data_IF_529867196689
#
_entry.id   IF_529867196689
#
_cell.length_a   1.000
_cell.length_b   1.000
_cell.length_c   1.000
_cell.angle_alpha   90.00
_cell.angle_beta   90.00
_cell.angle_gamma   90.00
#
_symmetry.space_group_name_H-M   'P 1'
#
loop_
_entity.id
_entity.type
_entity.pdbx_description
1 polymer ?
#
# COMPACT_ATOMS: atom_id res chain seq x y z
N UNK A 1 60.87 29.50 -21.58
CA UNK A 1 61.14 28.70 -20.94
C UNK A 1 59.12 29.11 -20.91
N UNK A 2 58.37 28.17 -20.81
CA UNK A 2 57.11 27.79 -19.92
C UNK A 2 56.75 26.57 -19.36
N UNK A 3 56.18 27.00 -18.43
CA UNK A 3 56.01 26.03 -17.03
C UNK A 3 55.17 24.51 -17.56
N UNK A 4 55.51 23.65 -16.92
CA UNK A 4 54.91 22.47 -16.88
C UNK A 4 54.00 21.85 -15.73
N UNK A 5 52.63 21.73 -15.78
CA UNK A 5 52.03 21.27 -14.80
C UNK A 5 50.42 20.97 -15.33
N UNK A 6 49.78 19.83 -14.95
CA UNK A 6 49.81 17.92 -14.35
C UNK A 6 48.77 17.88 -14.80
N UNK A 7 48.65 16.53 -15.00
CA UNK A 7 47.72 15.42 -15.32
C UNK A 7 46.12 15.48 -14.78
N UNK A 8 45.54 15.16 -14.95
CA UNK A 8 44.83 13.90 -14.87
C UNK A 8 43.23 13.63 -14.84
N UNK A 9 42.36 13.06 -15.37
CA UNK A 9 41.00 12.06 -14.93
C UNK A 9 40.42 12.76 -14.28
N UNK A 10 38.84 12.66 -14.82
CA UNK A 10 37.96 11.33 -14.64
C UNK A 10 36.77 12.03 -15.55
N UNK A 11 36.38 10.15 -16.15
CA UNK A 11 34.92 10.20 -16.84
C UNK A 11 34.30 9.88 -15.65
N UNK A 12 33.67 11.16 -15.24
CA UNK A 12 32.44 11.06 -14.44
C UNK A 12 31.16 10.11 -14.89
N UNK A 13 31.24 8.50 -15.19
CA UNK A 13 29.95 7.75 -14.97
C UNK A 13 29.07 7.97 -13.83
N UNK A 14 28.13 8.85 -13.91
CA UNK A 14 27.36 8.79 -12.82
C UNK A 14 26.34 8.16 -13.05
N UNK A 15 25.92 7.12 -13.35
CA UNK A 15 25.19 5.78 -13.04
C UNK A 15 24.99 5.87 -11.74
N UNK A 16 24.55 6.59 -11.13
CA UNK A 16 24.02 6.79 -9.40
C UNK A 16 22.68 6.55 -9.88
N UNK A 17 22.05 5.53 -10.89
CA UNK A 17 20.59 5.49 -10.29
C UNK A 17 20.14 4.52 -9.11
N UNK A 18 19.45 4.67 -7.90
CA UNK A 18 19.40 3.76 -6.94
C UNK A 18 18.83 2.39 -7.18
N UNK A 19 19.52 1.09 -6.75
CA UNK A 19 19.67 -0.33 -7.23
C UNK A 19 18.19 -0.34 -6.60
N UNK A 20 17.52 -0.03 -5.88
CA UNK A 20 16.01 0.02 -5.44
C UNK A 20 14.62 0.04 -6.44
N UNK A 21 15.48 0.51 -8.02
CA UNK A 21 14.21 -0.10 -8.38
C UNK A 21 13.13 -1.32 -9.06
N UNK A 22 12.57 -1.58 -7.69
CA UNK A 22 11.58 -2.51 -7.88
C UNK A 22 11.25 -2.87 -9.32
N UNK A 23 11.36 -3.83 -10.02
CA UNK A 23 11.11 -4.14 -11.60
C UNK A 23 9.37 -4.39 -11.83
N UNK A 24 8.75 -3.69 -12.43
CA UNK A 24 7.32 -3.41 -12.64
C UNK A 24 7.11 -5.29 -12.81
N UNK A 25 8.15 -6.03 -12.77
CA UNK A 25 7.83 -7.39 -13.13
C UNK A 25 7.34 -8.18 -11.80
N UNK A 26 8.05 -7.02 -10.62
CA UNK A 26 7.92 -8.08 -9.30
C UNK A 26 6.42 -7.74 -8.40
N UNK A 27 6.24 -6.09 -9.09
CA UNK A 27 4.60 -5.75 -8.91
C UNK A 27 3.76 -6.93 -9.18
N UNK A 28 3.87 -7.83 -9.98
CA UNK A 28 2.71 -9.07 -10.43
C UNK A 28 1.76 -8.78 -10.29
N UNK A 29 0.48 -9.22 -9.41
CA UNK A 29 -0.44 -8.90 -9.32
C UNK A 29 -1.05 -8.20 -7.98
N UNK A 30 -0.07 -7.63 -7.46
CA UNK A 30 -0.18 -6.31 -6.32
C UNK A 30 -1.22 -5.29 -6.90
N UNK A 31 -0.74 -4.79 -7.61
CA UNK A 31 -1.62 -3.76 -8.83
C UNK A 31 -1.87 -4.03 -10.25
N UNK A 32 -3.26 -3.31 -10.33
CA UNK A 32 -4.11 -3.64 -11.45
C UNK A 32 -3.67 -2.65 -12.28
N UNK A 33 -2.26 -2.89 -12.97
CA UNK A 33 -2.12 -2.24 -14.02
C UNK A 33 -2.87 -1.32 -14.89
N UNK A 34 -3.47 -1.99 -15.48
CA UNK A 34 -4.81 -1.19 -16.51
C UNK A 34 -5.40 0.02 -15.47
N UNK A 35 -5.92 -0.05 -14.43
CA UNK A 35 -6.34 0.74 -13.65
C UNK A 35 -5.22 2.23 -13.39
N UNK A 36 -4.05 1.67 -13.01
CA UNK A 36 -3.11 2.47 -12.83
C UNK A 36 -2.25 3.11 -14.07
N UNK A 37 -2.74 2.42 -15.71
CA UNK A 37 -1.84 3.11 -16.17
C UNK A 37 -3.37 4.16 -16.95
N UNK A 38 -4.06 4.10 -16.59
CA UNK A 38 -5.49 5.02 -16.89
C UNK A 38 -5.06 6.79 -16.40
N UNK A 39 -4.57 6.27 -14.60
CA UNK A 39 -4.49 7.58 -13.57
C UNK A 39 -3.22 8.06 -14.33
N UNK A 40 -2.47 7.49 -14.92
CA UNK A 40 -1.17 7.73 -15.88
C UNK A 40 -1.21 8.65 -16.80
N UNK A 41 -2.51 7.88 -17.66
CA UNK A 41 -2.38 8.60 -19.13
C UNK A 41 -3.29 9.98 -18.98
N UNK A 42 -3.73 10.39 -17.57
CA UNK A 42 -4.24 11.58 -17.35
C UNK A 42 -3.59 12.71 -16.57
N UNK A 43 -1.84 12.56 -16.93
CA UNK A 43 -0.85 13.61 -16.62
C UNK A 43 -0.67 14.06 -17.91
N UNK A 44 0.38 15.06 -18.53
CA UNK A 44 -0.09 16.31 -19.35
C UNK A 44 1.56 15.36 -19.76
N UNK A 45 2.00 15.16 -21.41
CA UNK A 45 3.32 14.94 -21.89
C UNK A 45 4.38 15.23 -21.05
N UNK A 46 5.25 14.01 -19.93
CA UNK A 46 6.20 14.67 -19.44
C UNK A 46 6.35 15.20 -18.39
N UNK A 47 4.82 15.17 -17.67
CA UNK A 47 4.79 15.87 -16.52
C UNK A 47 4.48 14.58 -15.40
N UNK A 48 4.10 14.60 -14.17
CA UNK A 48 3.44 13.81 -13.42
C UNK A 48 2.69 14.44 -11.84
N UNK A 49 1.87 15.15 -12.26
CA UNK A 49 1.44 16.06 -11.05
C UNK A 49 0.24 15.58 -10.71
N UNK A 50 -0.47 14.90 -12.17
CA UNK A 50 -1.97 14.22 -11.46
C UNK A 50 -1.73 12.95 -10.85
N UNK A 51 -0.68 12.08 -11.64
CA UNK A 51 -0.80 10.85 -10.71
C UNK A 51 0.03 10.87 -9.71
N UNK A 52 1.36 11.23 -9.62
CA UNK A 52 1.85 11.97 -8.01
C UNK A 52 0.73 12.49 -6.70
N UNK A 53 0.12 13.33 -7.09
CA UNK A 53 -0.68 14.05 -6.47
C UNK A 53 -2.06 13.03 -5.43
N UNK A 54 -2.45 12.12 -6.15
CA UNK A 54 -3.44 11.00 -6.50
C UNK A 54 -2.93 9.89 -5.49
N UNK A 55 -1.60 9.46 -5.87
CA UNK A 55 -0.86 8.74 -5.05
C UNK A 55 -0.54 9.24 -3.69
N UNK A 56 -0.04 10.35 -3.70
CA UNK A 56 0.87 11.18 -1.99
C UNK A 56 -0.94 11.44 -1.15
N UNK A 57 -1.67 11.91 -2.07
CA UNK A 57 -3.06 11.78 -1.16
C UNK A 57 -3.56 10.57 -0.30
N UNK A 58 -3.60 9.56 -1.43
CA UNK A 58 -3.82 8.11 -1.06
C UNK A 58 -2.86 7.49 0.31
N UNK A 59 -1.60 8.21 0.17
CA UNK A 59 -0.93 8.27 1.19
C UNK A 59 -1.03 8.56 2.78
N UNK A 60 -1.18 9.59 2.84
CA UNK A 60 -1.90 10.29 3.83
C UNK A 60 -3.02 9.83 4.29
N UNK A 61 -3.70 9.61 3.61
CA UNK A 61 -5.56 8.86 3.50
C UNK A 61 -5.27 7.43 4.40
N UNK A 62 -4.16 6.22 3.61
CA UNK A 62 -3.96 5.38 4.61
C UNK A 62 -3.14 4.97 5.62
N UNK A 63 -2.21 6.21 6.02
CA UNK A 63 -1.89 6.30 6.99
C UNK A 63 -2.18 6.75 8.25
N UNK A 64 -3.22 7.58 8.24
CA UNK A 64 -4.68 7.97 9.09
C UNK A 64 -5.47 6.85 9.32
N UNK A 65 -6.18 6.36 7.92
CA UNK A 65 -6.69 5.40 8.32
C UNK A 65 -6.24 3.88 9.20
N UNK A 66 -5.30 3.90 8.88
CA UNK A 66 -4.15 2.19 9.45
C UNK A 66 -4.32 3.08 10.95
N UNK A 67 -3.99 3.92 11.58
CA UNK A 67 -3.83 4.77 12.71
C UNK A 67 -5.41 4.20 13.55
N UNK A 68 -6.05 5.01 12.82
CA UNK A 68 -7.15 4.74 13.44
C UNK A 68 -7.67 3.43 13.37
N UNK A 69 -7.81 2.42 12.83
CA UNK A 69 -8.06 1.10 12.57
C UNK A 69 -7.47 0.51 13.33
N UNK A 70 -6.13 0.51 14.23
CA UNK A 70 -5.43 0.01 15.26
C UNK A 70 -6.17 0.54 16.26
N UNK A 71 -6.18 1.86 16.62
CA UNK A 71 -7.00 2.64 17.88
C UNK A 71 -8.80 1.54 18.02
N UNK A 72 -9.44 1.71 17.14
CA UNK A 72 -10.76 1.01 17.13
C UNK A 72 -10.46 -0.76 17.45
N UNK A 73 -9.72 -0.79 16.66
CA UNK A 73 -9.07 -2.82 17.22
C UNK A 73 -8.61 -2.36 18.55
N UNK A 74 -7.82 -2.03 19.16
CA UNK A 74 -8.03 -1.73 20.54
C UNK A 74 -8.52 -1.83 21.71
N UNK A 75 -9.69 -0.89 21.13
CA UNK A 75 -10.80 -0.45 21.92
C UNK A 75 -12.25 -1.68 21.87
N UNK A 76 -12.20 -2.19 20.47
CA UNK A 76 -12.80 -3.33 20.24
C UNK A 76 -14.36 -2.52 19.48
N UNK A 77 -13.99 -1.51 18.91
CA UNK A 77 -15.45 -1.30 18.50
C UNK A 77 -14.90 -1.73 16.57
N UNK A 78 -15.37 -2.66 16.64
CA UNK A 78 -15.60 -3.83 15.62
C UNK A 78 -16.47 -3.09 14.00
N UNK A 79 -17.48 -2.42 14.67
CA UNK A 79 -18.01 -1.25 13.50
C UNK A 79 -17.78 -0.52 13.32
N UNK A 80 -16.96 0.19 13.41
CA UNK A 80 -16.06 1.52 13.27
C UNK A 80 -14.60 0.75 12.26
N UNK A 81 -14.25 -0.22 13.10
CA UNK A 81 -13.48 -1.09 12.66
C UNK A 81 -13.79 -1.41 10.58
N UNK A 82 -15.15 -1.79 10.94
CA UNK A 82 -15.70 -2.51 9.46
C UNK A 82 -15.87 -1.27 8.50
N UNK A 83 -15.98 -0.20 9.26
CA UNK A 83 -16.41 1.54 8.25
C UNK A 83 -14.87 1.92 7.51
N UNK A 84 -13.70 2.10 8.46
CA UNK A 84 -12.57 2.24 8.10
C UNK A 84 -12.05 1.21 7.02
N UNK A 85 -12.28 -0.19 7.40
CA UNK A 85 -11.66 -1.19 6.27
C UNK A 85 -12.49 -0.53 4.99
N UNK A 86 -13.90 -0.45 4.66
CA UNK A 86 -14.47 0.04 3.66
C UNK A 86 -14.25 1.10 2.66
N UNK A 87 -13.77 2.18 3.97
CA UNK A 87 -13.20 3.52 3.29
C UNK A 87 -12.19 3.23 2.51
N UNK A 88 -11.19 2.36 3.26
CA UNK A 88 -9.59 1.97 2.87
C UNK A 88 -9.47 1.16 1.30
N UNK A 89 -10.74 0.02 1.47
CA UNK A 89 -11.05 -0.80 0.01
C UNK A 89 -11.17 0.02 -1.08
N UNK A 90 -12.06 1.10 -1.12
CA UNK A 90 -12.35 2.06 -2.39
C UNK A 90 -11.52 2.68 -2.43
N UNK A 91 -10.55 3.51 -1.48
CA UNK A 91 -10.00 4.17 -1.88
C UNK A 91 -8.57 3.39 -2.79
N UNK A 92 -8.21 2.07 -2.13
CA UNK A 92 -7.14 1.34 -2.71
C UNK A 92 -7.62 0.92 -3.96
N UNK A 93 -9.04 0.90 -4.56
CA UNK A 93 -9.83 0.18 -5.70
C UNK A 93 -9.42 1.06 -7.02
N UNK A 94 -9.41 2.55 -6.53
CA UNK A 94 -9.54 3.51 -7.06
C UNK A 94 -7.80 3.66 -8.01
N UNK A 95 -6.51 3.66 -7.06
CA UNK A 95 -5.52 3.74 -7.68
C UNK A 95 -5.08 2.08 -8.48
N UNK A 96 -5.82 0.86 -8.38
CA UNK A 96 -5.76 -0.21 -9.23
C UNK A 96 -4.54 -0.56 -7.88
N UNK A 97 -4.51 -0.89 -6.45
CA UNK A 97 -3.56 -1.45 -5.67
C UNK A 97 -4.15 -2.71 -4.97
N UNK A 98 -4.37 -3.80 -5.62
CA UNK A 98 -5.43 -4.76 -5.42
C UNK A 98 -4.77 -5.02 -3.99
N UNK A 99 -3.48 -5.76 -3.69
CA UNK A 99 -3.16 -6.43 -2.54
C UNK A 99 -3.73 -5.52 -1.59
N UNK A 100 -3.86 -4.19 -1.35
CA UNK A 100 -4.55 -3.07 -0.22
C UNK A 100 -5.75 -3.42 -0.14
N UNK A 101 -6.51 -3.36 -1.20
CA UNK A 101 -7.72 -3.84 -1.21
C UNK A 101 -8.24 -4.76 -0.69
N UNK A 102 -7.64 -6.16 -1.13
CA UNK A 102 -8.27 -7.15 -1.09
C UNK A 102 -7.93 -7.08 0.78
N UNK A 103 -6.29 -6.63 1.44
CA UNK A 103 -6.59 -6.81 2.55
C UNK A 103 -7.90 -5.53 3.53
N UNK A 104 -7.54 -4.84 2.79
CA UNK A 104 -9.04 -4.08 3.70
C UNK A 104 -10.62 -4.29 3.69
N UNK A 105 -10.67 -5.75 2.72
CA UNK A 105 -11.80 -6.42 2.52
C UNK A 105 -11.72 -7.40 3.91
N UNK A 106 -10.85 -7.86 3.69
CA UNK A 106 -10.38 -8.67 5.23
C UNK A 106 -10.93 -8.03 6.54
N UNK A 107 -10.56 -6.68 6.80
CA UNK A 107 -10.65 -5.88 7.66
C UNK A 107 -12.04 -5.81 8.32
N UNK A 108 -12.86 -5.43 6.65
CA UNK A 108 -14.20 -4.61 6.98
C UNK A 108 -15.00 -6.09 7.15
N UNK A 109 -14.53 -7.37 6.83
CA UNK A 109 -15.30 -8.71 7.09
C UNK A 109 -15.04 -9.16 8.36
N UNK A 110 -14.07 -8.81 9.19
CA UNK A 110 -13.53 -9.21 10.63
C UNK A 110 -14.11 -8.16 11.22
N UNK A 111 -14.76 -6.71 10.69
CA UNK A 111 -15.23 -6.08 11.92
C UNK A 111 -16.85 -6.40 11.73
N UNK A 112 -17.45 -6.94 10.76
CA UNK A 112 -18.82 -7.70 10.45
C UNK A 112 -18.85 -8.69 11.11
N UNK A 113 -17.73 -9.19 11.70
CA UNK A 113 -17.38 -10.72 12.74
C UNK A 113 -17.84 -11.70 11.57
N UNK A 114 -17.66 -11.48 9.97
CA UNK A 114 -17.68 -12.32 9.21
C UNK A 114 -15.84 -12.88 8.47
N UNK A 115 -16.13 -14.26 8.25
CA UNK A 115 -15.14 -15.03 7.50
C UNK A 115 -15.07 -14.11 6.20
N UNK A 116 -13.84 -14.88 5.68
CA UNK A 116 -13.71 -14.50 4.23
C UNK A 116 -14.83 -15.28 2.81
N UNK A 117 -15.32 -16.42 3.25
CA UNK A 117 -16.61 -16.95 2.62
C UNK A 117 -17.94 -16.12 3.05
N UNK A 118 -17.91 -14.87 3.64
CA UNK A 118 -19.23 -14.27 4.56
C UNK A 118 -19.80 -14.86 5.08
N UNK A 119 -19.42 -16.44 5.77
CA UNK A 119 -20.09 -17.18 6.98
C UNK A 119 -19.75 -16.20 8.45
N UNK A 120 -20.82 -16.60 9.21
CA UNK A 120 -20.18 -16.13 10.43
C UNK A 120 -18.74 -16.45 10.74
N UNK A 121 -18.18 -15.51 11.68
CA UNK A 121 -17.01 -15.83 12.81
C UNK A 121 -17.42 -16.10 14.05
N UNK A 122 -17.09 -17.43 14.43
CA UNK A 122 -17.72 -17.98 15.59
C UNK A 122 -17.61 -17.22 17.14
N UNK A 123 -17.49 -17.40 17.65
CA UNK A 123 -17.65 -16.45 18.93
C UNK A 123 -16.72 -15.39 19.37
N UNK A 124 -16.82 -14.52 19.90
CA UNK A 124 -15.62 -13.79 19.80
C UNK A 124 -14.31 -14.28 20.94
N UNK A 125 -14.36 -15.09 21.75
CA UNK A 125 -13.74 -16.20 22.36
C UNK A 125 -13.13 -17.12 21.67
N UNK A 126 -13.73 -17.90 20.85
CA UNK A 126 -13.32 -18.47 19.75
C UNK A 126 -12.04 -17.71 18.69
N UNK A 127 -12.66 -16.62 18.30
CA UNK A 127 -11.76 -15.13 17.68
C UNK A 127 -10.04 -14.79 18.38
N UNK A 128 -10.41 -14.80 19.14
CA UNK A 128 -9.17 -14.27 20.28
C UNK A 128 -7.89 -15.61 20.00
N UNK A 129 -8.80 -17.03 20.46
CA UNK A 129 -8.01 -18.06 20.36
C UNK A 129 -7.50 -18.19 18.43
N UNK A 130 -8.45 -17.97 18.14
CA UNK A 130 -7.76 -18.39 16.59
C UNK A 130 -6.96 -17.28 15.86
N UNK A 131 -6.59 -16.43 16.49
CA UNK A 131 -5.35 -15.18 16.09
C UNK A 131 -4.17 -15.38 17.09
N UNK A 132 -4.44 -15.46 18.76
CA UNK A 132 -3.51 -15.71 19.40
C UNK A 132 -2.64 -16.93 19.08
N UNK A 133 -3.25 -18.67 18.22
CA UNK A 133 -2.93 -19.32 18.17
C UNK A 133 -1.71 -18.83 16.88
N UNK A 134 -2.20 -17.91 16.13
CA UNK A 134 -1.36 -17.71 14.92
C UNK A 134 -0.29 -17.49 15.21
N UNK A 135 -0.03 -16.57 16.25
CA UNK A 135 0.94 -15.67 16.69
C UNK A 135 2.00 -16.67 17.25
N UNK A 136 1.63 -18.21 17.39
CA UNK A 136 2.85 -18.91 18.44
C UNK A 136 3.30 -20.02 17.28
N UNK A 137 3.20 -19.95 15.64
CA UNK A 137 3.67 -20.46 15.02
C UNK A 137 4.05 -19.66 13.61
N UNK A 138 5.62 -19.10 14.28
CA UNK A 138 6.66 -18.62 13.24
C UNK A 138 7.80 -17.98 13.74
#
# INVERSE_FOLDING_TARGET
MPAAEVANSDDGSRDDAPSDVVGLEDLGDAVDMATFNQILEMDEPGECEFSQSIVEGFFEQAEETITSMKEELENKELEKLSSLGHFLKGSSATLGLVKVRDNCEKIQRFGKKEKEDGSPLPDEKVLKQYFEGRAATD
#
